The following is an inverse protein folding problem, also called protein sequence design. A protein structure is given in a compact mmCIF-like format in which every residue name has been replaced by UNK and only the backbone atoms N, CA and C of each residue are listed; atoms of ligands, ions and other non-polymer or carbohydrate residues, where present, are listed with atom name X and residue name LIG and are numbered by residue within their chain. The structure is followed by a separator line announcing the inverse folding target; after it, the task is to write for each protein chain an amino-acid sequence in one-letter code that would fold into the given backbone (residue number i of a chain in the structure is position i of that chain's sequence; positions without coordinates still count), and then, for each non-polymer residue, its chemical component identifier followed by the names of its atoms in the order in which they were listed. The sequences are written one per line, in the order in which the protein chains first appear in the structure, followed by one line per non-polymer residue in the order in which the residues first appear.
data_IF_533186090316
#
_entry.id   IF_533186090316
#
_cell.length_a   1.000
_cell.length_b   1.000
_cell.length_c   1.000
_cell.angle_alpha   90.00
_cell.angle_beta   90.00
_cell.angle_gamma   90.00
#
_symmetry.space_group_name_H-M   'P 1'
#
loop_
_entity.id
_entity.type
_entity.pdbx_description
1 polymer ?
#
# COMPACT_ATOMS: atom_id res chain seq x y z
N UNK A 1 -2.83 -16.39 -14.36
CA UNK A 1 -3.49 -16.01 -13.46
C UNK A 1 -2.76 -15.46 -12.86
N UNK A 2 -2.00 -13.92 -13.12
CA UNK A 2 -1.14 -13.34 -11.97
C UNK A 2 -1.10 -13.36 -10.49
N UNK A 3 -0.26 -13.96 -9.78
CA UNK A 3 0.15 -13.80 -8.70
C UNK A 3 -0.33 -13.20 -7.74
N UNK A 4 -1.19 -13.03 -6.61
CA UNK A 4 -1.53 -12.06 -5.53
C UNK A 4 -0.60 -11.89 -4.48
N UNK A 5 -0.33 -10.77 -4.18
CA UNK A 5 0.00 -9.96 -3.14
C UNK A 5 -0.02 -9.26 -2.25
N UNK A 6 -0.41 -9.76 -0.76
CA UNK A 6 -1.03 -9.41 0.02
C UNK A 6 -0.06 -8.37 1.12
N UNK A 7 -0.36 -6.84 1.12
CA UNK A 7 0.61 -6.40 1.17
C UNK A 7 0.13 -5.16 2.57
N UNK A 8 0.76 -5.15 3.06
CA UNK A 8 0.28 -4.88 4.84
C UNK A 8 1.22 -3.39 4.67
N UNK A 9 0.66 -2.12 5.91
CA UNK A 9 1.00 -1.48 6.42
C UNK A 9 2.25 -0.91 6.07
N UNK A 10 3.20 -1.72 6.97
CA UNK A 10 4.90 -2.12 6.85
C UNK A 10 5.34 -1.86 5.53
N UNK A 11 5.37 -2.22 4.96
CA UNK A 11 5.70 -2.04 3.44
C UNK A 11 5.65 -0.89 3.05
N UNK A 12 4.48 -0.09 2.64
CA UNK A 12 3.91 0.74 1.98
C UNK A 12 4.72 1.78 2.83
N UNK A 13 4.86 2.07 3.94
CA UNK A 13 5.66 3.45 4.34
C UNK A 13 6.76 3.05 4.32
N UNK A 14 7.65 1.96 4.03
CA UNK A 14 8.94 1.45 4.41
C UNK A 14 9.19 2.25 2.38
N UNK A 15 8.50 1.66 1.64
CA UNK A 15 8.87 2.11 0.17
C UNK A 15 8.50 3.35 0.14
N UNK A 16 7.66 4.21 0.87
CA UNK A 16 7.03 5.53 0.68
C UNK A 16 8.11 6.23 1.06
N UNK A 17 8.73 6.13 2.10
CA UNK A 17 9.85 6.81 2.79
C UNK A 17 10.97 6.78 1.86
N UNK A 18 11.37 5.79 1.10
CA UNK A 18 12.54 5.41 0.29
C UNK A 18 12.23 6.10 -1.08
N UNK A 19 11.28 6.74 -1.13
CA UNK A 19 10.72 7.03 -2.53
C UNK A 19 10.49 5.91 -3.67
N UNK A 20 10.46 4.41 -3.17
CA UNK A 20 10.28 3.55 -4.19
C UNK A 20 9.49 2.73 -4.30
N UNK A 21 8.21 3.42 -3.82
CA UNK A 21 6.76 3.05 -3.52
C UNK A 21 6.40 2.50 -5.07
N UNK A 22 6.43 3.38 -6.33
CA UNK A 22 5.96 3.08 -7.47
C UNK A 22 6.98 1.67 -8.13
N UNK A 23 7.57 1.06 -7.50
CA UNK A 23 8.31 -0.09 -7.87
C UNK A 23 7.41 -1.46 -7.70
N UNK A 24 6.44 -1.29 -6.93
CA UNK A 24 5.32 -2.22 -6.57
C UNK A 24 4.54 -2.82 -7.57
N UNK A 25 3.85 -2.05 -8.16
CA UNK A 25 2.81 -2.34 -9.70
C UNK A 25 4.11 -3.01 -10.37
N UNK A 26 5.04 -2.41 -10.61
CA UNK A 26 5.98 -3.13 -11.98
C UNK A 26 6.36 -4.85 -12.09
N UNK A 27 6.51 -5.07 -10.46
CA UNK A 27 6.29 -6.47 -10.00
C UNK A 27 5.18 -7.54 -11.02
N UNK A 28 4.53 -7.09 -11.38
CA UNK A 28 3.12 -7.93 -12.22
C UNK A 28 2.52 -8.46 -11.51
N UNK A 29 1.91 -8.62 -10.20
CA UNK A 29 1.51 -9.28 -9.38
C UNK A 29 -0.04 -8.47 -9.01
N UNK A 30 -1.04 -9.03 -9.05
CA UNK A 30 -2.62 -8.62 -8.28
C UNK A 30 -2.08 -7.84 -6.90
N UNK A 31 -1.71 -6.57 -6.76
CA UNK A 31 -1.47 -6.33 -5.18
C UNK A 31 -2.66 -5.63 -4.75
N UNK A 32 -2.73 -6.68 -3.43
CA UNK A 32 -4.16 -5.99 -2.48
C UNK A 32 -3.75 -6.18 -1.48
N UNK A 33 -4.70 -4.67 -0.77
CA UNK A 33 -4.35 -5.07 1.09
C UNK A 33 -6.03 -4.93 1.66
N UNK A 34 -6.30 -5.64 2.84
CA UNK A 34 -7.44 -5.60 3.89
C UNK A 34 -7.91 -4.17 4.14
N UNK A 35 -9.08 -4.20 4.52
CA UNK A 35 -9.46 -2.68 4.62
C UNK A 35 -9.00 -2.24 6.04
N UNK A 36 -8.32 -2.91 6.78
CA UNK A 36 -7.38 -2.74 8.22
C UNK A 36 -6.18 -1.97 7.66
N UNK A 37 -5.31 -1.68 6.57
CA UNK A 37 -4.12 -1.91 6.02
C UNK A 37 -4.29 -0.19 5.69
N UNK A 38 -5.79 -0.11 4.81
CA UNK A 38 -6.30 1.31 4.27
C UNK A 38 -6.93 1.75 5.71
N UNK A 39 -7.72 1.75 6.47
CA UNK A 39 -8.11 2.10 7.91
C UNK A 39 -6.85 2.98 8.62
N UNK A 40 -5.65 2.10 8.39
CA UNK A 40 -3.96 2.75 9.09
C UNK A 40 -3.44 3.53 8.58
N UNK A 41 -3.02 3.25 7.43
CA UNK A 41 -2.71 4.63 6.17
C UNK A 41 -3.76 5.89 6.11
N UNK A 42 -4.99 5.85 6.45
CA UNK A 42 -5.59 6.73 6.60
C UNK A 42 -5.47 7.89 7.83
N UNK A 43 -5.73 6.67 9.17
CA UNK A 43 -5.52 7.05 10.26
C UNK A 43 -3.85 8.15 10.41
N UNK A 44 -2.83 7.03 9.86
CA UNK A 44 -1.91 8.10 9.70
C UNK A 44 -1.73 9.02 9.67
N UNK A 45 -2.24 9.44 8.33
CA UNK A 45 -3.09 11.03 7.31
C UNK A 45 -3.53 12.05 8.51
N UNK A 46 -4.58 11.70 9.15
CA UNK A 46 -5.51 12.03 10.35
C UNK A 46 -4.60 12.35 11.33
N UNK A 47 -3.15 11.61 11.64
CA UNK A 47 -2.12 12.15 12.69
C UNK A 47 -0.82 13.21 12.08
N UNK A 48 -1.04 13.93 10.75
CA UNK A 48 -0.13 14.28 9.98
C UNK A 48 1.13 13.81 9.35
N UNK A 49 1.11 12.65 9.58
CA UNK A 49 2.15 11.59 8.64
C UNK A 49 2.10 11.93 7.09
N UNK A 50 3.29 11.87 6.63
CA UNK A 50 2.82 12.31 4.99
C UNK A 50 2.40 10.89 4.29
N UNK A 51 1.41 11.37 3.85
CA UNK A 51 0.36 10.01 2.67
C UNK A 51 1.00 9.41 1.94
N UNK A 52 0.68 8.56 1.62
CA UNK A 52 0.95 7.22 0.94
C UNK A 52 0.33 6.84 -0.19
N UNK A 53 0.72 7.76 -1.60
CA UNK A 53 -0.56 7.08 -2.67
C UNK A 53 0.06 6.35 -3.00
N UNK A 54 -1.35 5.15 -3.38
CA UNK A 54 -0.97 3.82 -3.57
C UNK A 54 -2.45 3.66 -4.29
N UNK A 55 -2.38 4.25 -5.43
CA UNK A 55 -3.43 4.09 -6.55
C UNK A 55 -3.78 2.34 -6.94
N UNK A 56 -2.64 2.36 -7.10
CA UNK A 56 -2.55 0.53 -7.42
C UNK A 56 -3.01 -0.67 -6.74
N UNK A 57 -3.20 -0.15 -5.53
CA UNK A 57 -3.37 -1.51 -4.37
C UNK A 57 -5.28 -1.60 -4.48
N UNK A 58 -5.83 -2.75 -5.10
CA UNK A 58 -6.62 -3.17 -4.64
C UNK A 58 -7.32 -2.91 -2.61
N UNK A 59 -8.53 -2.47 -2.29
CA UNK A 59 -9.09 -2.70 -1.06
C UNK A 59 -9.85 -4.16 -1.12
N UNK A 60 -9.40 -5.01 -0.19
CA UNK A 60 -10.20 -6.68 -0.09
C UNK A 60 -11.26 -6.27 1.20
N UNK A 61 -12.47 -6.58 1.91
CA UNK A 61 -12.87 -7.01 2.81
C UNK A 61 -11.83 -7.76 4.05
#
# INVERSE_FOLDING_TARGET
MAERLVINTGPVVALARIGELDLVPRLGLDVVCPSEVRAELDAGVAAEHPAADVPWITVIP
#
